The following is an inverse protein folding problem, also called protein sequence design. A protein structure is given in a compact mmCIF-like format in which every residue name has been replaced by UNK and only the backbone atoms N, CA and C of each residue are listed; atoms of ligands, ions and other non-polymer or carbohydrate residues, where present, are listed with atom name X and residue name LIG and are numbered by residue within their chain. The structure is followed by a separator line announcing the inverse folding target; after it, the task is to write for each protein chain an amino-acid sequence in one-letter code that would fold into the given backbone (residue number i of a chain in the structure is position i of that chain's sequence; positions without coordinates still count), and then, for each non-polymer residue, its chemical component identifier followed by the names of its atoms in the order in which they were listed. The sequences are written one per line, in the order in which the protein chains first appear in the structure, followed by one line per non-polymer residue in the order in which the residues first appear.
data_IF_676867641838
#
_entry.id   IF_676867641838
#
_cell.length_a   1.000
_cell.length_b   1.000
_cell.length_c   1.000
_cell.angle_alpha   90.00
_cell.angle_beta   90.00
_cell.angle_gamma   90.00
#
_symmetry.space_group_name_H-M   'P 1'
#
loop_
_entity.id
_entity.type
_entity.pdbx_description
1 polymer ?
#
# COMPACT_ATOMS: atom_id res chain seq x y z
N UNK A 1 -2.92 4.57 -4.38
CA UNK A 1 -2.82 5.78 -6.30
C UNK A 1 -1.38 4.81 -6.03
N UNK A 2 -0.91 5.02 -7.45
CA UNK A 2 0.47 4.52 -7.47
C UNK A 2 1.74 5.26 -7.26
N UNK A 3 3.21 5.25 -6.72
CA UNK A 3 4.02 5.69 -6.18
C UNK A 3 4.04 7.14 -7.04
N UNK A 4 4.21 6.75 -8.47
CA UNK A 4 4.28 7.49 -9.47
C UNK A 4 3.29 7.26 -11.02
N UNK A 5 2.85 8.86 -11.44
CA UNK A 5 1.99 8.41 -12.56
C UNK A 5 2.62 9.22 -13.37
N UNK A 6 2.64 8.40 -14.73
CA UNK A 6 2.64 9.41 -16.00
C UNK A 6 1.47 10.36 -16.37
N UNK A 7 1.45 11.09 -17.37
CA UNK A 7 0.55 11.83 -17.77
C UNK A 7 -0.53 11.31 -18.21
N UNK A 8 -0.54 10.27 -19.32
CA UNK A 8 -1.54 9.29 -19.61
C UNK A 8 -2.31 8.36 -18.51
N UNK A 9 -1.19 8.10 -17.40
CA UNK A 9 -1.75 7.75 -16.59
C UNK A 9 -3.15 8.50 -15.23
N UNK A 10 -2.33 9.76 -15.23
CA UNK A 10 -3.06 10.54 -14.55
C UNK A 10 -4.55 10.85 -15.26
N UNK A 11 -4.66 11.05 -16.58
CA UNK A 11 -5.41 11.30 -17.03
C UNK A 11 -6.47 10.11 -17.32
N UNK A 12 -6.25 8.55 -16.68
CA UNK A 12 -6.99 7.70 -16.31
C UNK A 12 -7.68 7.31 -15.03
N UNK A 13 -6.64 7.84 -14.45
CA UNK A 13 -6.91 7.89 -12.80
C UNK A 13 -8.05 9.24 -12.26
N UNK A 14 -7.94 10.54 -13.29
CA UNK A 14 -9.02 11.46 -13.03
C UNK A 14 -10.37 11.34 -13.02
N UNK A 15 -10.66 10.09 -14.20
CA UNK A 15 -11.76 9.63 -14.29
C UNK A 15 -11.88 8.71 -13.21
N UNK A 16 -11.44 7.67 -12.57
CA UNK A 16 -11.37 6.95 -11.30
C UNK A 16 -11.70 7.61 -10.56
N UNK A 17 -11.03 8.88 -10.48
CA UNK A 17 -11.39 9.37 -9.16
C UNK A 17 -12.63 10.20 -9.18
N UNK A 18 -13.00 10.71 -9.87
CA UNK A 18 -14.36 11.35 -10.13
C UNK A 18 -15.75 10.63 -9.71
N UNK A 19 -14.99 9.21 -10.43
CA UNK A 19 -16.03 8.02 -9.79
C UNK A 19 -16.49 7.41 -8.46
N UNK A 20 -14.86 7.41 -7.95
CA UNK A 20 -14.92 7.17 -6.59
C UNK A 20 -15.28 8.08 -5.26
N UNK A 21 -15.63 7.45 -4.13
CA UNK A 21 -16.10 8.62 -2.85
C UNK A 21 -15.49 9.20 -2.77
N UNK A 22 -14.11 8.38 -2.65
CA UNK A 22 -12.80 8.93 -1.98
C UNK A 22 -11.59 8.26 -2.50
N UNK A 23 -10.25 9.16 -2.40
CA UNK A 23 -8.94 8.86 -2.48
C UNK A 23 -8.38 8.27 -1.45
N UNK A 24 -7.41 7.00 -1.48
CA UNK A 24 -6.68 7.11 -0.40
C UNK A 24 -5.56 6.94 -1.57
N UNK A 25 -4.55 8.01 -0.99
CA UNK A 25 -3.56 8.34 -1.98
C UNK A 25 -2.11 7.93 -0.70
N UNK A 26 -1.13 7.34 -1.37
CA UNK A 26 -0.05 6.63 -0.90
C UNK A 26 1.38 7.45 -0.93
N UNK A 27 1.37 8.94 -1.62
CA UNK A 27 2.48 9.08 -2.02
C UNK A 27 1.79 10.96 -2.31
N UNK A 28 2.91 11.73 -2.38
CA UNK A 28 2.56 13.47 -2.59
C UNK A 28 1.92 14.04 -3.85
N UNK A 29 1.84 13.09 -4.61
CA UNK A 29 1.07 13.67 -6.05
C UNK A 29 -0.27 13.35 -6.03
N UNK A 30 -0.56 12.32 -5.20
CA UNK A 30 -2.03 12.19 -5.31
C UNK A 30 -3.25 13.48 -4.27
N UNK A 31 -2.33 14.19 -3.82
CA UNK A 31 -2.84 15.59 -2.84
C UNK A 31 -3.12 16.82 -4.02
N UNK A 32 -3.20 16.24 -5.12
CA UNK A 32 -3.91 16.88 -6.39
C UNK A 32 -5.37 17.06 -6.20
N UNK A 33 -5.68 16.15 -5.93
CA UNK A 33 -7.12 15.99 -5.94
C UNK A 33 -7.72 16.29 -4.23
N UNK A 34 -6.88 16.62 -3.14
CA UNK A 34 -7.48 17.44 -2.00
C UNK A 34 -7.95 18.22 -2.43
N UNK A 35 -9.44 19.06 -1.46
CA UNK A 35 -10.37 20.09 -1.49
C UNK A 35 -11.18 19.84 -2.83
N UNK A 36 -11.20 18.96 -3.94
CA UNK A 36 -11.97 18.51 -4.90
C UNK A 36 -12.65 16.91 -4.69
N UNK A 37 -12.13 16.03 -3.50
CA UNK A 37 -12.60 15.03 -3.13
C UNK A 37 -11.79 14.68 -1.91
N UNK A 38 -12.36 13.85 -1.10
CA UNK A 38 -11.83 13.37 0.59
C UNK A 38 -10.69 12.36 -0.34
N UNK A 39 -9.69 12.97 0.18
CA UNK A 39 -8.21 12.50 0.76
C UNK A 39 -8.17 11.79 1.75
N UNK A 40 -7.71 10.49 1.64
CA UNK A 40 -7.11 9.84 3.33
C UNK A 40 -5.70 9.46 2.68
N UNK A 41 -4.87 10.19 3.60
CA UNK A 41 -3.51 10.03 3.62
C UNK A 41 -2.95 8.70 4.23
N UNK A 42 -3.00 7.74 3.26
CA UNK A 42 -2.23 6.39 3.69
C UNK A 42 -0.83 6.16 4.71
N UNK A 43 -1.00 5.06 5.46
CA UNK A 43 0.42 4.81 5.99
C UNK A 43 1.65 4.86 5.42
N UNK A 44 2.04 5.06 3.99
CA UNK A 44 3.23 5.30 2.67
C UNK A 44 2.91 6.66 2.59
N UNK A 45 2.56 7.67 3.03
CA UNK A 45 2.32 9.22 3.36
C UNK A 45 2.97 9.36 4.58
N UNK A 46 3.61 8.01 5.35
CA UNK A 46 4.68 8.43 6.44
C UNK A 46 4.29 9.59 7.59
N UNK A 47 2.59 9.45 8.02
CA UNK A 47 2.19 10.20 8.86
C UNK A 47 2.42 9.80 10.23
N UNK A 48 3.46 10.24 10.61
CA UNK A 48 4.36 9.90 11.90
C UNK A 48 4.39 10.95 13.23
N UNK A 49 4.36 12.05 13.00
CA UNK A 49 4.11 13.37 14.20
C UNK A 49 2.87 14.25 13.75
N UNK A 50 2.28 14.94 14.84
CA UNK A 50 1.21 15.87 14.82
C UNK A 50 1.91 17.55 13.89
N UNK A 51 3.11 17.22 13.32
CA UNK A 51 3.30 17.75 12.38
C UNK A 51 2.92 18.15 10.91
N UNK A 52 3.50 16.66 10.52
CA UNK A 52 2.47 15.86 9.24
C UNK A 52 1.14 16.27 9.37
N UNK A 53 0.70 15.41 10.19
CA UNK A 53 -0.83 15.91 10.51
C UNK A 53 -1.67 17.42 10.06
N UNK A 54 -1.28 18.19 10.75
CA UNK A 54 -1.06 19.59 10.26
C UNK A 54 -1.03 20.31 9.05
N UNK A 55 0.52 20.07 8.41
CA UNK A 55 0.46 20.39 7.31
C UNK A 55 -0.29 19.33 5.89
N UNK A 56 -0.78 18.05 6.00
CA UNK A 56 -1.67 17.36 5.56
C UNK A 56 -3.23 17.83 5.60
N UNK A 57 -3.60 18.80 6.70
CA UNK A 57 -4.70 19.65 7.17
C UNK A 57 -4.77 20.60 6.16
N UNK A 58 -3.46 21.36 6.51
CA UNK A 58 -3.63 22.71 5.52
C UNK A 58 -3.41 22.36 3.72
N UNK A 59 -2.98 21.04 3.28
CA UNK A 59 -3.18 20.59 2.14
C UNK A 59 -4.43 20.37 1.55
N UNK A 60 -5.49 20.24 2.81
CA UNK A 60 -6.64 19.92 2.36
C UNK A 60 -6.92 18.40 2.54
N UNK A 61 -6.52 17.52 2.95
CA UNK A 61 -6.47 16.26 3.28
C UNK A 61 -7.52 16.03 4.53
N UNK A 62 -8.98 15.08 4.23
CA UNK A 62 -9.68 15.09 5.05
C UNK A 62 -9.35 13.66 6.06
N UNK A 63 -8.53 12.93 6.11
CA UNK A 63 -8.13 11.81 7.11
C UNK A 63 -6.90 11.18 6.93
N UNK A 64 -6.07 10.95 7.94
CA UNK A 64 -4.85 10.15 7.80
C UNK A 64 -4.90 8.73 8.41
N UNK A 65 -4.27 7.95 7.91
CA UNK A 65 -3.73 6.72 8.74
C UNK A 65 -2.33 6.98 9.19
N UNK A 66 -1.87 6.60 10.48
CA UNK A 66 -0.80 6.35 11.12
C UNK A 66 0.62 5.69 10.07
N UNK A 67 1.87 6.27 10.27
CA UNK A 67 2.85 5.30 9.62
C UNK A 67 2.95 3.47 9.69
N UNK A 68 3.42 2.98 9.11
CA UNK A 68 3.73 1.61 9.69
C UNK A 68 4.26 1.78 10.78
N UNK A 69 5.55 2.27 10.66
CA UNK A 69 6.49 2.62 11.80
C UNK A 69 6.19 3.19 12.85
N UNK A 70 5.11 4.25 13.23
CA UNK A 70 4.62 4.70 14.09
C UNK A 70 3.08 4.10 14.68
N UNK A 71 2.61 3.69 14.02
CA UNK A 71 1.09 2.59 14.05
C UNK A 71 0.72 2.85 15.40
N UNK A 72 1.17 2.49 16.31
CA UNK A 72 0.71 1.93 17.96
C UNK A 72 1.20 3.39 18.85
N UNK A 73 2.17 3.76 18.19
CA UNK A 73 2.95 5.04 19.08
C UNK A 73 1.72 6.38 18.93
N UNK A 74 1.61 6.86 17.65
CA UNK A 74 0.93 7.90 17.28
C UNK A 74 -0.47 7.59 16.81
N UNK A 75 -1.12 8.72 17.27
CA UNK A 75 -2.73 9.03 16.48
C UNK A 75 -2.80 9.55 15.21
N UNK A 76 -3.76 8.68 15.31
CA UNK A 76 -4.40 9.83 13.01
C UNK A 76 -5.88 9.64 13.30
N UNK A 77 -6.36 9.57 12.49
CA UNK A 77 -7.68 9.11 12.47
C UNK A 77 -8.26 7.46 12.02
N UNK A 78 -7.20 7.01 11.61
CA UNK A 78 -6.74 5.57 11.71
C UNK A 78 -5.44 5.13 11.45
N UNK A 79 -5.62 3.86 11.74
CA UNK A 79 -4.54 2.76 12.19
C UNK A 79 -4.10 1.53 11.48
N UNK A 80 -3.33 1.07 11.05
CA UNK A 80 -3.45 -0.08 10.05
C UNK A 80 -3.65 -1.28 10.91
N UNK A 81 -4.02 -2.03 10.59
CA UNK A 81 -5.16 -3.01 11.20
C UNK A 81 -4.47 -4.22 10.50
N UNK A 82 -4.83 -4.42 8.97
CA UNK A 82 -4.40 -5.13 8.77
C UNK A 82 -3.95 -5.16 7.47
N UNK A 83 -3.23 -6.57 6.77
CA UNK A 83 -3.12 -6.49 5.29
C UNK A 83 -1.14 -6.69 4.85
N UNK A 84 -0.82 -6.36 3.61
CA UNK A 84 0.71 -6.54 3.37
C UNK A 84 1.31 -5.35 3.98
N UNK A 85 2.23 -5.34 4.54
CA UNK A 85 3.09 -4.00 4.49
C UNK A 85 3.91 -3.87 3.28
N UNK A 86 3.88 -3.03 2.70
CA UNK A 86 4.30 -2.59 1.43
C UNK A 86 5.96 -1.86 1.63
N UNK A 87 6.82 -2.55 1.29
CA UNK A 87 8.52 -2.34 2.02
C UNK A 87 8.84 -1.28 0.67
N UNK A 88 8.47 -1.26 -0.78
CA UNK A 88 9.19 -0.68 -1.64
C UNK A 88 8.13 -0.62 -3.02
N UNK A 89 7.99 0.10 -3.71
CA UNK A 89 7.09 0.29 -5.01
C UNK A 89 8.23 0.38 -5.93
N UNK A 90 8.46 -0.54 -6.92
CA UNK A 90 9.31 -0.31 -8.33
C UNK A 90 8.91 0.71 -9.55
N UNK A 91 9.91 1.28 -9.43
CA UNK A 91 9.65 2.72 -10.55
C UNK A 91 9.67 2.15 -11.95
N UNK A 92 10.26 0.66 -12.73
CA UNK A 92 10.29 0.10 -13.47
C UNK A 92 10.20 -1.34 -13.11
N UNK A 93 9.23 -1.91 -14.50
CA UNK A 93 8.81 -3.70 -14.56
C UNK A 93 9.97 -4.27 -14.82
N UNK A 94 10.43 -5.22 -13.09
CA UNK A 94 11.40 -6.06 -13.20
C UNK A 94 10.93 -7.25 -13.74
N UNK A 95 9.82 -8.05 -14.54
CA UNK A 95 9.65 -9.06 -15.47
C UNK A 95 9.76 -8.39 -16.83
N UNK A 96 9.69 -7.06 -17.42
CA UNK A 96 10.17 -6.65 -18.69
C UNK A 96 11.73 -6.80 -18.69
N UNK A 97 12.28 -6.24 -17.59
CA UNK A 97 13.73 -6.15 -17.63
C UNK A 97 14.59 -7.37 -17.93
N UNK A 98 14.43 -8.32 -16.80
CA UNK A 98 14.54 -10.17 -16.77
C UNK A 98 14.11 -10.66 -18.18
N UNK A 99 12.50 -10.90 -18.49
CA UNK A 99 12.35 -11.23 -19.47
C UNK A 99 12.04 -10.94 -20.84
N UNK A 100 12.18 -9.48 -21.01
CA UNK A 100 11.95 -8.93 -22.15
C UNK A 100 10.11 -8.78 -21.96
N UNK A 101 9.75 -8.57 -23.31
CA UNK A 101 7.90 -8.41 -23.75
C UNK A 101 7.22 -7.08 -23.38
N UNK A 102 6.26 -7.17 -23.42
CA UNK A 102 4.67 -6.17 -23.12
C UNK A 102 4.24 -6.58 -21.99
N UNK A 103 3.46 -5.69 -21.95
CA UNK A 103 2.30 -5.63 -20.64
C UNK A 103 0.92 -6.71 -20.82
N UNK A 104 0.46 -6.47 -22.16
CA UNK A 104 -0.63 -7.18 -22.69
C UNK A 104 -0.38 -8.78 -22.33
N UNK A 105 0.53 -9.11 -22.73
CA UNK A 105 1.03 -10.46 -22.88
C UNK A 105 1.81 -11.09 -21.77
N UNK A 106 2.07 -10.80 -20.61
CA UNK A 106 3.13 -10.51 -19.74
C UNK A 106 2.19 -11.86 -18.84
N UNK A 107 3.08 -12.57 -18.55
CA UNK A 107 2.35 -14.31 -18.42
C UNK A 107 2.54 -14.38 -16.52
N UNK A 108 3.55 -13.43 -16.14
CA UNK A 108 4.25 -13.82 -14.41
C UNK A 108 3.19 -13.31 -13.72
N UNK A 109 2.72 -14.18 -12.80
CA UNK A 109 1.70 -14.13 -12.05
C UNK A 109 2.18 -13.88 -10.68
N UNK A 110 3.05 -14.72 -10.26
CA UNK A 110 3.81 -14.83 -9.13
C UNK A 110 5.29 -14.50 -9.08
N UNK A 111 6.04 -13.30 -8.22
CA UNK A 111 7.29 -12.52 -8.74
C UNK A 111 7.71 -13.12 -7.15
N UNK A 112 8.85 -13.23 -7.03
CA UNK A 112 9.67 -13.13 -5.53
C UNK A 112 11.19 -12.75 -5.74
N UNK A 113 11.13 -11.94 -4.70
CA UNK A 113 12.70 -11.52 -4.86
C UNK A 113 13.33 -11.57 -3.56
N UNK A 114 14.62 -12.06 -3.82
CA UNK A 114 15.33 -13.05 -2.51
C UNK A 114 16.75 -11.42 -2.54
N UNK A 115 16.84 -11.31 -1.24
CA UNK A 115 17.94 -10.63 -0.84
C UNK A 115 18.90 -11.16 -0.97
N UNK A 116 20.41 -10.56 -0.21
CA UNK A 116 21.86 -11.53 -0.46
C UNK A 116 22.18 -11.90 1.09
N UNK A 117 20.86 -12.21 1.84
CA UNK A 117 20.92 -12.87 3.09
C UNK A 117 20.07 -13.77 2.88
N UNK A 118 19.82 -14.35 1.66
CA UNK A 118 18.84 -15.12 1.39
C UNK A 118 17.07 -15.54 1.52
N UNK A 119 16.61 -13.96 2.30
CA UNK A 119 15.29 -13.83 2.42
C UNK A 119 14.71 -13.52 1.37
N UNK A 120 13.65 -14.11 1.48
CA UNK A 120 12.40 -14.43 0.03
C UNK A 120 11.23 -13.17 0.47
N UNK A 121 10.93 -12.42 -0.11
CA UNK A 121 9.67 -11.31 -0.52
C UNK A 121 8.57 -11.80 -1.61
N UNK A 122 7.94 -11.44 -1.76
CA UNK A 122 6.60 -11.23 -3.05
C UNK A 122 6.84 -9.92 -3.59
N UNK A 123 6.50 -10.06 -4.97
CA UNK A 123 5.97 -8.70 -5.20
C UNK A 123 4.47 -8.76 -5.73
N UNK A 124 3.76 -7.76 -5.28
CA UNK A 124 2.58 -7.24 -5.71
C UNK A 124 2.40 -7.06 -6.89
N UNK A 125 1.84 -7.76 -8.26
CA UNK A 125 1.69 -6.88 -9.54
C UNK A 125 0.14 -6.08 -9.13
N UNK A 126 0.09 -5.08 -9.37
CA UNK A 126 -1.22 -4.24 -10.19
C UNK A 126 -0.69 -3.65 -11.73
N UNK A 127 -1.85 -3.69 -12.47
CA UNK A 127 -2.08 -3.27 -13.78
C UNK A 127 -2.61 -1.46 -13.55
N UNK A 128 -1.79 -0.45 -14.72
CA UNK A 128 -2.39 0.96 -14.86
C UNK A 128 -2.28 0.63 -16.31
N UNK A 129 -1.30 1.34 -17.05
CA UNK A 129 -1.01 1.34 -18.51
C UNK A 129 0.41 0.32 -18.43
N UNK A 130 0.96 0.44 -16.96
CA UNK A 130 2.35 -0.51 -17.35
C UNK A 130 1.80 -1.50 -15.96
N UNK A 131 2.85 -2.42 -16.10
CA UNK A 131 2.94 -3.26 -14.74
C UNK A 131 2.97 -2.87 -13.73
N UNK A 132 2.93 -2.51 -12.52
CA UNK A 132 3.20 -1.82 -11.15
C UNK A 132 3.72 -2.93 -10.58
N UNK A 133 5.07 -2.72 -9.22
CA UNK A 133 5.02 -3.78 -9.04
C UNK A 133 5.68 -3.23 -7.22
N UNK A 134 5.10 -3.41 -6.05
CA UNK A 134 5.41 -3.39 -5.09
C UNK A 134 5.97 -4.59 -4.02
N UNK A 135 7.44 -4.50 -3.53
CA UNK A 135 7.82 -5.15 -2.59
C UNK A 135 6.88 -5.09 -1.30
N UNK A 136 6.51 -6.18 -0.91
CA UNK A 136 5.35 -6.84 0.33
C UNK A 136 5.89 -7.56 1.12
N UNK A 137 5.91 -7.01 2.38
CA UNK A 137 6.77 -7.90 3.33
C UNK A 137 5.49 -9.18 4.02
N UNK A 138 5.51 -9.59 5.36
CA UNK A 138 4.45 -10.17 5.42
C UNK A 138 2.94 -9.65 5.61
N UNK A 139 1.75 -10.51 6.09
CA UNK A 139 0.84 -10.74 6.27
C UNK A 139 0.83 -10.04 7.73
N UNK A 140 0.42 -9.01 8.31
CA UNK A 140 0.45 -8.46 9.13
C UNK A 140 -1.56 -8.07 9.69
N UNK A 141 -1.92 -8.72 10.92
CA UNK A 141 -3.49 -8.23 11.28
C UNK A 141 -2.78 -8.06 12.88
N UNK A 142 -3.17 -6.96 13.02
CA UNK A 142 -3.15 -6.50 14.28
C UNK A 142 -4.58 -6.15 15.12
N UNK A 143 -4.58 -6.91 16.11
CA UNK A 143 -6.49 -6.79 17.02
C UNK A 143 -5.71 -5.86 17.51
N UNK A 144 -7.72 -5.43 17.68
CA UNK A 144 -7.98 -4.48 18.85
C UNK A 144 -7.41 -3.15 18.83
N UNK A 145 -7.23 -2.63 17.39
CA UNK A 145 -7.37 -1.32 16.99
C UNK A 145 -8.34 -0.48 16.68
N UNK A 146 -8.36 0.60 17.39
CA UNK A 146 -9.72 1.74 17.03
C UNK A 146 -9.50 1.94 15.92
N UNK A 147 -10.54 2.37 15.13
CA UNK A 147 -9.93 3.24 14.03
C UNK A 147 -9.19 2.34 12.94
N UNK A 148 -9.33 0.93 12.37
CA UNK A 148 -8.78 0.29 11.96
C UNK A 148 -9.28 0.75 10.05
N UNK A 149 -7.40 0.96 9.53
CA UNK A 149 -7.42 0.88 8.04
C UNK A 149 -7.11 -0.60 8.19
N UNK A 150 -7.79 -1.35 7.16
CA UNK A 150 -7.57 -2.48 6.48
C UNK A 150 -7.15 -2.49 4.93
N UNK A 151 -6.19 -2.88 4.41
CA UNK A 151 -5.94 -3.23 3.25
C UNK A 151 -5.86 -4.50 2.77
N UNK A 152 -6.97 -3.98 1.97
CA UNK A 152 -7.41 -5.75 1.11
C UNK A 152 -6.49 -5.94 -0.22
N UNK A 153 -5.33 -5.24 -0.21
CA UNK A 153 -4.82 -5.21 -1.77
C UNK A 153 -3.64 -6.64 -1.74
N UNK A 154 -3.80 -7.38 -2.35
CA UNK A 154 -3.15 -8.76 -2.73
C UNK A 154 -3.61 -9.63 -1.70
N UNK A 155 -4.49 -9.60 -1.36
CA UNK A 155 -5.25 -10.50 -0.27
C UNK A 155 -5.85 -11.86 -1.03
N UNK A 156 -5.72 -13.02 -0.30
CA UNK A 156 -6.59 -14.03 -1.37
C UNK A 156 -8.10 -13.97 -0.72
N UNK A 157 -8.72 -14.59 -1.29
CA UNK A 157 -10.46 -14.52 -0.70
C UNK A 157 -10.86 -14.40 0.49
N UNK A 158 -9.20 -16.03 0.98
CA UNK A 158 -9.37 -16.64 2.56
C UNK A 158 -9.02 -15.49 2.84
N UNK A 159 -8.13 -14.41 2.82
CA UNK A 159 -7.73 -13.83 3.90
C UNK A 159 -8.19 -12.70 3.85
N UNK A 160 -9.38 -12.18 2.76
CA UNK A 160 -10.07 -11.33 2.82
C UNK A 160 -11.33 -11.62 3.67
N UNK A 161 -12.08 -12.80 3.83
CA UNK A 161 -13.16 -12.98 4.39
C UNK A 161 -12.49 -13.29 5.81
N UNK A 162 -11.40 -13.55 5.95
CA UNK A 162 -10.50 -13.76 7.84
C UNK A 162 -10.77 -12.25 8.49
N UNK A 163 -10.12 -11.47 7.93
CA UNK A 163 -10.27 -9.96 8.04
C UNK A 163 -11.43 -9.14 8.27
N UNK A 164 -12.20 -9.18 7.29
CA UNK A 164 -13.58 -8.81 7.05
C UNK A 164 -14.37 -9.34 8.19
N UNK A 165 -14.50 -9.99 8.80
CA UNK A 165 -15.15 -10.94 10.06
C UNK A 165 -14.76 -11.31 11.00
N UNK A 166 -13.32 -10.88 11.17
CA UNK A 166 -12.64 -10.67 12.18
C UNK A 166 -12.41 -11.94 13.19
N UNK A 167 -11.84 -12.91 11.80
CA UNK A 167 -11.81 -14.26 12.25
C UNK A 167 -10.76 -14.72 12.74
N UNK A 168 -9.66 -15.62 12.95
CA UNK A 168 -8.11 -15.74 13.40
C UNK A 168 -7.58 -16.44 11.76
N UNK A 169 -6.76 -15.32 11.42
CA UNK A 169 -5.65 -15.17 10.09
C UNK A 169 -4.81 -15.90 10.70
N UNK A 170 -4.49 -16.81 10.18
CA UNK A 170 -2.99 -17.33 9.96
C UNK A 170 -2.08 -16.44 8.99
N UNK A 171 -1.12 -15.98 9.94
CA UNK A 171 -0.05 -15.13 9.08
C UNK A 171 0.40 -16.08 8.38
N UNK A 172 0.86 -15.37 7.31
CA UNK A 172 1.89 -16.50 6.56
C UNK A 172 2.73 -17.07 6.73
N UNK A 173 2.92 -18.05 6.17
CA UNK A 173 4.13 -18.89 6.44
C UNK A 173 5.36 -17.77 6.10
N UNK A 174 6.44 -17.20 7.22
CA UNK A 174 7.48 -16.90 6.45
C UNK A 174 8.40 -17.48 6.79
N UNK A 175 9.26 -17.78 5.66
CA UNK A 175 10.60 -18.43 5.62
C UNK A 175 11.24 -17.65 6.04
N UNK A 176 11.45 -16.25 6.45
CA UNK A 176 12.35 -15.76 7.08
C UNK A 176 12.19 -14.77 8.15
N UNK A 177 11.84 -15.11 9.72
CA UNK A 177 11.62 -14.18 10.74
C UNK A 177 11.76 -13.10 9.99
N UNK A 178 10.77 -12.12 9.69
CA UNK A 178 11.10 -10.40 9.95
C UNK A 178 10.81 -10.30 10.76
N UNK A 179 11.61 -9.81 11.87
CA UNK A 179 12.05 -8.79 12.91
C UNK A 179 12.27 -7.68 12.51
N UNK A 180 11.28 -6.31 12.43
CA UNK A 180 11.56 -5.44 11.99
C UNK A 180 11.75 -4.79 13.56
N UNK A 181 12.57 -4.85 14.30
CA UNK A 181 12.96 -4.10 15.21
C UNK A 181 13.73 -3.05 14.94
N UNK A 182 13.27 -2.20 15.44
CA UNK A 182 13.96 -0.59 15.81
C UNK A 182 14.20 -0.71 17.06
N UNK A 183 15.60 -1.00 17.54
CA UNK A 183 16.03 -0.36 18.95
C UNK A 183 15.69 0.63 18.81
#
# INVERSE_FOLDING_TARGET
MPNVATGREIAKLDTLVNLAEFVVSQNLWGLKYAGFKKVIASPMMNVFNRYAIAAFKDAGVDRCVASYEQNLKFECDYRFAAGYVPYMTFLYCPAREIYGGDCANCKIKNFTYTDGRGKRYSLLRYRLNRCCFTLIGKFTNIRKISGGYVDLRGLTAAEADCVMNEKPCKAGEDIGKSEFRIN
#
